data_IF_367833483445
#
_entry.id   IF_367833483445
#
_cell.length_a   1.000
_cell.length_b   1.000
_cell.length_c   1.000
_cell.angle_alpha   90.00
_cell.angle_beta   90.00
_cell.angle_gamma   90.00
#
_symmetry.space_group_name_H-M   'P 1'
#
loop_
_entity.id
_entity.type
_entity.pdbx_description
1 polymer ?
#
# COMPACT_ATOMS: atom_id res chain seq x y z
N UNK A 1 -75.13 9.49 -18.46
CA UNK A 1 -75.96 10.82 -18.49
C UNK A 1 -74.97 11.46 -18.80
N UNK A 2 -74.60 12.09 -19.86
CA UNK A 2 -75.20 13.56 -20.79
C UNK A 2 -73.75 14.21 -20.32
N UNK A 3 -73.25 14.87 -21.18
CA UNK A 3 -72.99 15.69 -22.96
C UNK A 3 -72.82 16.94 -22.16
N UNK A 4 -71.81 18.20 -22.76
CA UNK A 4 -71.61 18.25 -23.86
C UNK A 4 -70.73 19.54 -23.95
N UNK A 5 -69.49 19.43 -24.30
CA UNK A 5 -69.30 20.20 -26.14
C UNK A 5 -69.17 21.61 -25.55
N UNK A 6 -68.61 22.31 -26.21
CA UNK A 6 -68.41 23.76 -26.90
C UNK A 6 -67.05 24.05 -26.64
N UNK A 7 -66.30 24.79 -27.00
CA UNK A 7 -66.47 25.25 -28.50
C UNK A 7 -64.94 26.41 -28.78
N UNK A 8 -64.10 26.29 -29.94
CA UNK A 8 -63.28 27.36 -30.42
C UNK A 8 -63.97 28.62 -30.55
N UNK A 9 -63.61 29.58 -31.03
CA UNK A 9 -62.67 29.91 -31.59
C UNK A 9 -61.35 30.93 -31.86
N UNK A 10 -60.71 30.97 -32.69
CA UNK A 10 -60.25 31.63 -34.07
C UNK A 10 -59.65 33.28 -33.55
N UNK A 11 -57.90 32.52 -34.06
CA UNK A 11 -57.39 33.62 -34.56
C UNK A 11 -56.73 34.95 -33.95
N UNK A 12 -55.27 35.24 -34.40
CA UNK A 12 -54.54 36.02 -34.33
C UNK A 12 -53.62 36.03 -35.06
N UNK A 13 -53.36 36.88 -35.94
CA UNK A 13 -52.37 37.27 -37.21
C UNK A 13 -50.85 37.32 -36.40
N UNK A 14 -49.88 36.47 -37.51
CA UNK A 14 -48.22 36.94 -36.94
C UNK A 14 -48.35 38.31 -37.26
N UNK A 15 -47.09 38.24 -36.59
CA UNK A 15 -46.59 39.49 -37.30
C UNK A 15 -45.07 39.22 -37.00
N UNK A 16 -44.34 39.21 -38.22
CA UNK A 16 -42.59 38.99 -38.81
C UNK A 16 -42.36 40.14 -38.05
N UNK A 17 -41.16 40.01 -37.05
CA UNK A 17 -40.01 41.08 -37.08
C UNK A 17 -38.37 40.49 -37.53
N UNK A 18 -37.82 41.40 -38.05
CA UNK A 18 -36.74 40.94 -38.73
C UNK A 18 -35.52 40.45 -38.03
N UNK A 19 -34.93 39.80 -38.54
CA UNK A 19 -33.81 38.77 -38.47
C UNK A 19 -32.81 39.68 -38.44
N UNK A 20 -32.45 39.95 -36.52
CA UNK A 20 -30.75 40.28 -36.02
C UNK A 20 -29.96 39.46 -36.32
N UNK A 21 -28.96 39.76 -37.62
CA UNK A 21 -27.99 38.63 -37.56
C UNK A 21 -27.00 38.77 -35.94
N UNK A 22 -27.55 37.68 -35.24
CA UNK A 22 -26.12 37.39 -34.22
C UNK A 22 -24.86 37.16 -34.92
N UNK A 23 -23.95 37.80 -34.68
CA UNK A 23 -22.40 37.95 -35.37
C UNK A 23 -22.03 36.56 -34.05
N UNK A 24 -21.25 35.48 -35.07
CA UNK A 24 -20.80 34.44 -34.35
C UNK A 24 -19.49 34.47 -33.37
N UNK A 25 -19.08 35.02 -32.23
CA UNK A 25 -17.93 35.58 -31.97
C UNK A 25 -17.27 33.63 -31.30
N UNK A 26 -16.21 33.88 -32.08
CA UNK A 26 -15.06 32.83 -32.13
C UNK A 26 -15.09 32.22 -30.49
N UNK A 27 -15.73 31.39 -29.87
CA UNK A 27 -15.12 30.62 -28.75
C UNK A 27 -14.07 29.86 -29.36
N UNK A 28 -13.30 30.16 -30.11
CA UNK A 28 -11.96 28.90 -29.83
C UNK A 28 -10.83 29.15 -28.76
N UNK A 29 -10.85 30.29 -27.51
CA UNK A 29 -9.86 30.14 -26.56
C UNK A 29 -9.92 29.10 -25.60
N UNK A 30 -11.64 29.00 -25.52
CA UNK A 30 -11.33 28.29 -24.30
C UNK A 30 -11.68 26.55 -24.25
N UNK A 31 -11.49 26.05 -25.40
CA UNK A 31 -11.22 24.60 -25.85
C UNK A 31 -10.12 24.22 -26.32
N UNK A 32 -9.07 25.55 -26.60
CA UNK A 32 -7.42 25.25 -26.32
C UNK A 32 -7.05 25.25 -25.05
N UNK A 33 -7.56 25.69 -23.95
CA UNK A 33 -7.29 26.02 -22.51
C UNK A 33 -7.69 24.54 -21.96
N UNK A 34 -8.53 23.89 -22.39
CA UNK A 34 -9.04 22.83 -21.89
C UNK A 34 -8.74 21.52 -22.19
N UNK A 35 -8.34 21.44 -23.65
CA UNK A 35 -7.36 20.48 -24.29
C UNK A 35 -5.98 20.34 -23.51
N UNK A 36 -5.10 21.46 -23.53
CA UNK A 36 -4.49 21.63 -23.26
C UNK A 36 -4.00 21.36 -21.25
N UNK A 37 -4.72 21.53 -20.36
CA UNK A 37 -5.23 21.30 -18.70
C UNK A 37 -5.57 19.48 -19.26
N UNK A 38 -5.93 19.21 -19.79
CA UNK A 38 -6.38 17.99 -20.30
C UNK A 38 -5.48 17.02 -20.24
N UNK A 39 -4.75 17.34 -21.16
CA UNK A 39 -3.24 17.10 -21.89
C UNK A 39 -1.96 16.71 -20.93
N UNK A 40 -1.74 18.06 -20.10
CA UNK A 40 -0.92 18.51 -18.51
C UNK A 40 -1.45 17.34 -17.34
N UNK A 41 -2.48 17.26 -17.50
CA UNK A 41 -3.28 16.24 -16.57
C UNK A 41 -3.02 14.62 -16.66
N UNK A 42 -2.92 14.45 -18.00
CA UNK A 42 -2.77 13.15 -18.32
C UNK A 42 -1.51 12.80 -18.82
N UNK A 43 -0.81 13.62 -19.13
CA UNK A 43 0.99 13.67 -18.67
C UNK A 43 1.52 13.72 -17.24
N UNK A 44 0.82 14.40 -16.21
CA UNK A 44 1.36 13.71 -15.22
C UNK A 44 0.77 12.95 -14.47
N UNK A 45 -0.22 12.30 -14.98
CA UNK A 45 -0.47 10.92 -14.33
C UNK A 45 -0.03 9.63 -15.23
N UNK A 46 0.39 9.87 -16.27
CA UNK A 46 1.07 8.86 -17.23
C UNK A 46 2.69 8.95 -16.69
N UNK A 47 3.25 10.13 -16.05
CA UNK A 47 4.45 10.29 -15.48
C UNK A 47 4.44 9.34 -13.95
N UNK A 48 2.89 9.83 -13.30
CA UNK A 48 2.71 9.11 -11.72
C UNK A 48 2.56 7.47 -12.00
N UNK A 49 2.33 7.23 -13.35
CA UNK A 49 1.97 5.74 -13.59
C UNK A 49 2.93 4.78 -13.89
N UNK A 50 4.19 5.62 -14.76
CA UNK A 50 5.34 5.17 -15.34
C UNK A 50 6.05 4.69 -14.09
N UNK A 51 6.37 2.93 -14.16
CA UNK A 51 7.58 2.02 -13.22
C UNK A 51 8.81 3.27 -13.83
N UNK A 52 8.98 3.44 -12.60
CA UNK A 52 10.72 4.04 -12.65
C UNK A 52 11.52 3.30 -13.42
N UNK A 53 12.22 3.79 -14.13
CA UNK A 53 13.67 3.45 -15.12
C UNK A 53 14.83 3.11 -14.19
N UNK A 54 15.22 2.09 -14.48
CA UNK A 54 16.73 1.93 -13.31
C UNK A 54 17.47 3.07 -13.71
N UNK A 55 17.39 3.75 -14.97
CA UNK A 55 18.62 5.35 -14.57
C UNK A 55 17.84 6.13 -13.42
N UNK A 56 16.49 6.43 -13.35
CA UNK A 56 15.73 7.11 -12.33
C UNK A 56 16.05 6.82 -11.48
N UNK A 57 16.47 5.82 -10.77
CA UNK A 57 17.00 5.12 -9.28
C UNK A 57 18.11 5.55 -9.20
N UNK A 58 19.51 5.21 -10.24
CA UNK A 58 20.65 6.10 -10.35
C UNK A 58 20.80 7.43 -9.95
N UNK A 59 20.77 8.46 -10.21
CA UNK A 59 19.94 9.73 -9.96
C UNK A 59 19.87 10.23 -9.10
N UNK A 60 19.52 9.48 -7.74
CA UNK A 60 18.59 9.56 -6.17
C UNK A 60 19.92 9.31 -5.48
N UNK A 61 21.03 8.67 -5.76
CA UNK A 61 21.92 7.96 -4.53
C UNK A 61 23.11 8.76 -4.47
N UNK A 62 23.19 9.88 -5.18
CA UNK A 62 24.52 10.82 -5.06
C UNK A 62 24.28 12.36 -4.70
N UNK A 63 25.13 12.82 -3.43
CA UNK A 63 26.15 12.05 -2.61
C UNK A 63 24.99 11.74 -1.51
N UNK A 64 25.51 10.65 -0.83
CA UNK A 64 24.94 10.11 0.45
C UNK A 64 25.26 11.11 1.69
N UNK A 65 23.40 11.44 2.18
CA UNK A 65 24.03 12.67 3.00
C UNK A 65 24.67 12.10 4.38
N UNK A 66 24.86 12.82 5.32
CA UNK A 66 25.79 12.50 6.39
C UNK A 66 24.78 11.83 7.50
N UNK A 67 23.11 11.89 7.37
CA UNK A 67 22.47 11.30 8.19
C UNK A 67 22.64 10.37 7.65
N UNK A 68 22.49 9.48 6.36
CA UNK A 68 22.56 8.43 6.10
C UNK A 68 23.56 7.74 6.79
N UNK A 69 24.93 8.24 6.39
CA UNK A 69 26.38 7.64 6.74
C UNK A 69 26.76 7.63 8.46
N UNK A 70 25.60 8.11 9.39
CA UNK A 70 25.60 8.03 10.61
C UNK A 70 25.05 6.64 10.70
N UNK A 71 24.44 6.09 9.86
CA UNK A 71 23.89 4.76 10.41
C UNK A 71 24.40 3.72 10.80
N UNK A 72 24.06 3.40 11.93
CA UNK A 72 24.90 1.94 12.28
C UNK A 72 24.91 0.24 11.13
N UNK A 73 23.75 0.30 10.69
CA UNK A 73 23.53 -0.50 9.59
C UNK A 73 22.64 0.25 8.71
N UNK A 74 22.09 -0.34 7.30
CA UNK A 74 21.68 -0.41 6.41
C UNK A 74 19.86 -0.52 6.74
N UNK A 75 18.97 0.09 6.11
CA UNK A 75 17.87 -0.04 6.31
C UNK A 75 17.47 -1.69 5.41
N UNK A 76 16.47 -2.11 6.23
CA UNK A 76 15.93 -3.20 5.53
C UNK A 76 15.28 -3.08 4.34
N UNK A 77 15.15 -3.79 2.96
CA UNK A 77 14.02 -3.76 2.30
C UNK A 77 13.48 -4.66 1.89
N UNK A 78 12.23 -4.21 2.47
CA UNK A 78 10.75 -5.07 2.51
C UNK A 78 10.10 -4.97 1.22
N UNK A 79 9.90 -5.98 0.48
CA UNK A 79 9.22 -6.50 -0.64
C UNK A 79 7.70 -6.64 -0.41
N UNK A 80 7.07 -5.39 -1.06
CA UNK A 80 5.43 -5.26 -0.53
C UNK A 80 4.90 -5.97 -2.13
N UNK A 81 4.23 -6.91 -1.05
CA UNK A 81 3.78 -8.14 -1.81
C UNK A 81 4.38 -8.73 -2.75
N UNK A 82 5.93 -8.92 -2.34
CA UNK A 82 7.17 -9.28 -3.37
C UNK A 82 7.50 -8.22 -4.33
N UNK A 83 8.09 -8.87 -4.88
CA UNK A 83 8.70 -7.52 -6.37
C UNK A 83 7.09 -7.37 -7.08
N UNK A 84 6.64 -6.85 -6.72
CA UNK A 84 5.21 -6.54 -7.14
C UNK A 84 4.85 -5.32 -8.65
N UNK A 85 6.37 -4.70 -8.48
CA UNK A 85 6.51 -3.69 -10.26
C UNK A 85 6.57 -4.72 -11.27
N UNK A 86 6.98 -5.99 -10.95
CA UNK A 86 7.67 -6.68 -12.08
C UNK A 86 6.57 -7.90 -12.42
N UNK A 87 5.88 -8.26 -11.07
CA UNK A 87 4.98 -9.98 -10.88
C UNK A 87 3.80 -9.17 -10.45
N UNK A 88 2.57 -10.11 -10.24
CA UNK A 88 1.58 -9.69 -9.80
C UNK A 88 1.23 -9.82 -8.32
N UNK A 89 1.01 -8.54 -7.67
CA UNK A 89 1.27 -8.61 -5.98
C UNK A 89 0.54 -10.00 -5.01
N UNK A 90 0.91 -10.48 -4.35
CA UNK A 90 1.10 -11.42 -3.12
C UNK A 90 0.96 -12.61 -4.37
N UNK A 91 1.69 -12.89 -4.81
CA UNK A 91 1.73 -14.00 -5.64
C UNK A 91 3.14 -14.69 -5.67
N UNK A 92 3.07 -16.17 -5.79
CA UNK A 92 4.79 -17.16 -5.23
C UNK A 92 5.35 -16.75 -6.11
N UNK A 93 5.51 -16.11 -7.41
CA UNK A 93 6.23 -15.51 -8.21
C UNK A 93 6.85 -14.34 -7.59
N UNK A 94 5.85 -13.48 -7.04
CA UNK A 94 6.51 -12.23 -6.81
C UNK A 94 7.61 -12.31 -5.52
N UNK A 95 6.78 -13.46 -4.50
CA UNK A 95 7.80 -13.62 -3.76
C UNK A 95 9.18 -14.58 -3.54
N UNK A 96 8.75 -15.05 -5.20
CA UNK A 96 9.95 -15.87 -5.65
C UNK A 96 11.27 -14.89 -6.23
N UNK A 97 10.84 -14.18 -6.66
CA UNK A 97 11.72 -12.67 -7.58
C UNK A 97 12.50 -11.99 -6.28
N UNK A 98 11.40 -11.73 -5.61
CA UNK A 98 12.13 -10.45 -4.22
C UNK A 98 13.27 -11.60 -3.41
N UNK A 99 12.93 -12.36 -3.40
CA UNK A 99 13.90 -13.75 -2.33
C UNK A 99 15.48 -13.51 -3.79
N UNK A 100 14.92 -13.79 -4.89
CA UNK A 100 16.03 -13.65 -5.67
C UNK A 100 16.60 -12.70 -6.22
N UNK A 101 15.82 -11.88 -5.59
CA UNK A 101 16.59 -10.27 -5.86
C UNK A 101 17.37 -9.62 -4.48
N UNK A 102 17.48 -10.57 -3.50
CA UNK A 102 18.14 -10.63 -2.26
C UNK A 102 17.11 -9.84 -1.57
N UNK A 103 16.22 -9.30 -1.49
CA UNK A 103 15.02 -8.87 -0.85
C UNK A 103 15.47 -9.32 0.54
N UNK A 104 15.62 -8.21 2.15
CA UNK A 104 16.13 -8.60 3.82
C UNK A 104 14.43 -8.58 4.15
N UNK A 105 13.31 -8.31 3.31
CA UNK A 105 12.13 -8.53 4.56
C UNK A 105 11.51 -8.45 2.87
N UNK A 106 9.99 -9.71 3.34
CA UNK A 106 8.74 -9.65 2.69
C UNK A 106 7.56 -8.97 3.59
N UNK A 107 6.94 -8.36 2.45
CA UNK A 107 5.53 -8.32 3.01
C UNK A 107 4.58 -8.66 2.62
N UNK A 108 3.25 -9.58 3.70
CA UNK A 108 2.56 -10.61 2.63
C UNK A 108 1.11 -9.71 3.50
N UNK A 109 -0.15 -9.46 2.60
CA UNK A 109 -0.86 -9.27 2.87
C UNK A 109 -2.33 -10.24 3.54
N UNK A 110 -2.20 -10.87 4.43
CA UNK A 110 -3.20 -12.22 4.74
C UNK A 110 -4.65 -11.30 5.65
N UNK A 111 -5.33 -12.50 4.54
CA UNK A 111 -6.77 -12.50 5.05
C UNK A 111 -7.37 -13.59 4.89
N UNK A 112 -8.96 -13.59 5.86
CA UNK A 112 -9.37 -14.74 5.58
C UNK A 112 -10.38 -15.00 4.86
N UNK A 113 -10.73 -16.37 4.04
CA UNK A 113 -11.69 -16.60 3.75
C UNK A 113 -12.82 -16.83 4.14
N UNK A 114 -14.20 -16.89 3.34
CA UNK A 114 -16.01 -17.57 4.30
C UNK A 114 -15.37 -18.51 5.10
N UNK A 115 -14.57 -19.98 4.83
CA UNK A 115 -14.65 -21.22 5.04
C UNK A 115 -13.31 -21.07 6.32
N UNK A 116 -12.82 -19.72 6.86
CA UNK A 116 -11.33 -19.64 7.50
C UNK A 116 -10.21 -20.39 7.59
N UNK A 117 -10.16 -20.10 5.59
CA UNK A 117 -8.56 -20.42 5.20
C UNK A 117 -7.80 -18.99 5.16
N UNK A 118 -6.74 -18.63 5.82
CA UNK A 118 -6.33 -17.62 5.41
C UNK A 118 -5.32 -17.62 4.21
N UNK A 119 -5.80 -16.72 3.58
CA UNK A 119 -4.61 -16.69 1.90
C UNK A 119 -4.03 -15.38 1.86
N UNK A 120 -3.38 -15.14 0.93
CA UNK A 120 -2.63 -13.89 0.46
C UNK A 120 -3.36 -12.98 -0.09
N UNK A 121 -3.84 -12.15 -0.06
CA UNK A 121 -4.44 -11.33 -1.05
C UNK A 121 -4.71 -10.75 -0.33
N UNK A 122 -4.71 -8.71 -0.82
CA UNK A 122 -5.43 -7.20 -1.41
C UNK A 122 -6.43 -7.51 -1.44
N UNK A 123 -7.39 -6.84 -0.71
CA UNK A 123 -8.62 -6.67 -1.15
C UNK A 123 -8.76 -5.60 -2.75
N UNK A 124 -7.94 -4.89 -3.01
CA UNK A 124 -7.98 -4.65 -4.20
C UNK A 124 -7.21 -5.09 -5.06
N UNK A 125 -6.96 -6.09 -4.98
CA UNK A 125 -6.47 -7.30 -6.16
C UNK A 125 -7.73 -7.83 -6.59
N UNK A 126 -8.31 -8.61 -5.02
CA UNK A 126 -9.46 -9.41 -5.14
C UNK A 126 -10.74 -8.69 -6.06
N UNK A 127 -10.71 -7.06 -6.01
CA UNK A 127 -12.17 -6.27 -6.74
C UNK A 127 -11.92 -6.07 -7.96
N UNK A 128 -10.20 -6.25 -8.66
CA UNK A 128 -10.03 -6.11 -10.08
C UNK A 128 -10.26 -7.87 -10.61
N UNK A 129 -9.71 -8.83 -10.07
CA UNK A 129 -10.17 -10.08 -10.23
C UNK A 129 -11.22 -10.19 -10.70
N UNK A 130 -12.38 -10.13 -9.97
CA UNK A 130 -14.01 -10.08 -9.84
C UNK A 130 -14.76 -9.02 -10.51
N UNK A 131 -14.01 -7.91 -10.59
CA UNK A 131 -14.49 -6.90 -11.27
C UNK A 131 -15.47 -6.01 -11.08
N UNK A 132 -15.48 -5.92 -9.69
CA UNK A 132 -16.03 -5.60 -8.72
C UNK A 132 -16.34 -5.06 -7.26
N UNK A 133 -16.50 -3.74 -7.06
CA UNK A 133 -15.92 -3.08 -5.73
C UNK A 133 -16.68 -3.37 -4.57
N UNK A 134 -16.61 -3.23 -3.43
CA UNK A 134 -17.11 -3.57 -2.04
C UNK A 134 -17.25 -4.80 -1.68
N UNK A 135 -16.27 -5.74 -2.22
CA UNK A 135 -15.99 -7.07 -2.13
C UNK A 135 -14.95 -7.78 -1.03
N UNK A 136 -14.88 -8.23 -0.16
CA UNK A 136 -14.19 -8.67 0.82
C UNK A 136 -13.56 -10.27 0.58
N UNK A 137 -12.75 -10.52 0.85
CA UNK A 137 -12.27 -11.91 1.05
C UNK A 137 -13.02 -12.79 1.65
N UNK A 138 -13.51 -12.65 3.02
CA UNK A 138 -14.41 -13.26 3.42
C UNK A 138 -15.75 -13.29 2.78
N UNK A 139 -16.20 -12.57 1.68
CA UNK A 139 -17.16 -12.85 0.50
C UNK A 139 -17.44 -14.43 0.14
N UNK A 140 -16.21 -14.71 0.19
CA UNK A 140 -15.66 -16.50 -1.19
C UNK A 140 -15.03 -17.31 -0.25
N UNK A 141 -15.02 -18.36 -0.54
CA UNK A 141 -14.49 -19.67 0.01
C UNK A 141 -13.36 -19.46 -0.54
N UNK A 142 -12.35 -20.56 -0.42
CA UNK A 142 -11.00 -21.04 -0.33
C UNK A 142 -11.05 -21.65 -2.05
N UNK A 143 -12.14 -22.60 -1.97
CA UNK A 143 -12.13 -23.21 -3.22
C UNK A 143 -12.49 -21.96 -4.61
N UNK A 144 -13.11 -21.36 -4.14
CA UNK A 144 -13.48 -19.95 -5.24
C UNK A 144 -12.40 -19.20 -5.64
N UNK A 145 -11.76 -18.66 -4.31
CA UNK A 145 -10.39 -17.72 -4.55
C UNK A 145 -9.34 -18.22 -5.20
N UNK A 146 -9.23 -19.66 -5.15
CA UNK A 146 -8.21 -20.26 -5.43
C UNK A 146 -8.48 -21.00 -7.35
N UNK A 147 -9.06 -20.70 -7.66
CA UNK A 147 -9.55 -21.01 -8.66
C UNK A 147 -9.57 -19.29 -9.43
N UNK A 148 -9.12 -18.38 -9.10
CA UNK A 148 -9.31 -17.10 -9.78
C UNK A 148 -7.89 -16.78 -10.51
N UNK A 149 -8.05 -15.77 -11.18
CA UNK A 149 -6.53 -15.55 -11.76
C UNK A 149 -5.67 -14.15 -11.13
N UNK A 150 -4.65 -14.45 -10.17
CA UNK A 150 -4.31 -13.49 -9.63
C UNK A 150 -3.40 -12.18 -10.59
N UNK A 151 -3.48 -12.63 -11.65
CA UNK A 151 -2.34 -11.82 -13.07
C UNK A 151 -1.38 -12.57 -13.35
N UNK A 152 -1.36 -12.80 -14.80
CA UNK A 152 -0.26 -14.11 -15.65
C UNK A 152 -0.81 -15.18 -15.16
N UNK A 153 -1.93 -15.68 -15.03
CA UNK A 153 -1.55 -17.02 -14.56
C UNK A 153 -1.70 -17.69 -12.90
N UNK A 154 -0.95 -16.30 -12.51
CA UNK A 154 -0.67 -16.83 -11.06
C UNK A 154 -2.32 -16.93 -10.06
N UNK A 155 -1.94 -18.35 -8.85
CA UNK A 155 -3.22 -18.51 -8.23
C UNK A 155 -2.51 -17.49 -6.97
N UNK A 156 -3.91 -17.17 -6.41
CA UNK A 156 -3.81 -16.70 -4.58
C UNK A 156 -3.53 -17.97 -4.04
N UNK A 157 -2.07 -17.99 -3.00
CA UNK A 157 -1.72 -18.54 -2.80
C UNK A 157 -2.33 -18.76 -0.78
N UNK A 158 -2.20 -19.85 -0.24
CA UNK A 158 -2.39 -19.87 1.18
C UNK A 158 -1.32 -19.43 2.03
N UNK A 159 -1.61 -18.64 2.90
CA UNK A 159 -0.45 -17.91 3.40
C UNK A 159 0.23 -18.94 4.62
N UNK A 160 -0.05 -20.07 4.79
CA UNK A 160 0.88 -21.13 4.95
C UNK A 160 2.02 -20.88 4.12
N UNK A 161 1.82 -21.35 3.05
CA UNK A 161 2.28 -22.12 2.28
C UNK A 161 3.96 -20.78 1.89
N UNK A 162 3.18 -19.81 1.64
CA UNK A 162 4.02 -18.57 1.45
C UNK A 162 5.18 -18.71 2.96
N UNK A 163 4.75 -18.57 4.05
CA UNK A 163 5.40 -18.26 5.23
C UNK A 163 6.41 -19.66 5.11
N UNK A 164 6.01 -20.96 5.05
CA UNK A 164 6.45 -21.95 4.96
C UNK A 164 7.76 -22.08 3.96
N UNK A 165 7.16 -21.34 2.86
CA UNK A 165 8.22 -21.24 1.59
C UNK A 165 9.27 -20.34 2.24
N UNK A 166 8.95 -19.23 2.67
CA UNK A 166 9.84 -17.64 2.31
C UNK A 166 10.89 -17.15 3.43
N UNK A 167 9.53 -18.10 4.40
CA UNK A 167 10.46 -17.25 6.11
C UNK A 167 12.08 -17.30 6.28
N UNK A 168 12.27 -19.05 5.80
CA UNK A 168 13.41 -18.94 5.71
C UNK A 168 14.56 -18.33 4.78
N UNK A 169 14.28 -17.73 4.23
CA UNK A 169 15.02 -16.91 3.43
C UNK A 169 15.38 -15.53 3.26
N UNK A 170 14.58 -14.95 4.26
CA UNK A 170 14.71 -13.32 4.76
C UNK A 170 14.91 -13.12 5.99
N UNK A 171 15.68 -11.99 6.55
CA UNK A 171 15.54 -11.90 8.03
C UNK A 171 14.26 -11.51 8.46
N UNK A 172 13.54 -10.49 7.66
CA UNK A 172 12.26 -10.71 8.53
C UNK A 172 10.96 -11.11 7.54
N UNK A 173 9.64 -11.51 7.71
CA UNK A 173 8.72 -12.19 7.06
C UNK A 173 7.47 -10.79 8.05
N UNK A 174 6.91 -9.72 7.50
CA UNK A 174 5.65 -8.96 7.69
C UNK A 174 4.60 -9.74 7.02
N UNK A 175 3.66 -9.78 8.06
CA UNK A 175 2.22 -10.51 8.20
C UNK A 175 1.24 -9.21 8.12
N UNK A 176 0.82 -8.43 7.33
CA UNK A 176 -0.16 -7.18 6.90
C UNK A 176 -1.70 -8.12 7.08
N UNK A 177 -2.32 -7.97 8.65
CA UNK A 177 -3.61 -8.30 8.60
C UNK A 177 -4.37 -7.70 7.91
N UNK A 178 -5.23 -8.32 7.68
CA UNK A 178 -6.58 -7.49 6.56
C UNK A 178 -7.37 -8.04 7.13
N UNK A 179 -7.96 -6.76 8.05
CA UNK A 179 -9.94 -7.08 8.84
C UNK A 179 -10.86 -6.42 8.13
N UNK A 180 -11.22 -7.41 7.20
CA UNK A 180 -12.71 -7.15 6.51
C UNK A 180 -13.99 -7.07 7.05
N UNK A 181 -13.96 -6.44 8.36
CA UNK A 181 -15.15 -5.69 8.83
C UNK A 181 -16.15 -6.49 9.32
N UNK A 182 -16.56 -7.84 8.71
CA UNK A 182 -17.31 -8.92 8.91
C UNK A 182 -16.49 -10.29 8.97
N UNK A 183 -16.77 -10.73 9.98
CA UNK A 183 -15.76 -11.42 10.91
C UNK A 183 -15.81 -12.96 9.68
N UNK A 184 -14.61 -12.93 8.61
CA UNK A 184 -14.28 -14.11 8.01
C UNK A 184 -14.18 -15.12 8.22
N UNK A 185 -13.80 -15.34 9.67
CA UNK A 185 -13.64 -16.72 10.26
C UNK A 185 -15.10 -16.51 10.92
N UNK A 186 -16.05 -16.87 10.83
CA UNK A 186 -17.55 -17.59 11.58
C UNK A 186 -17.47 -17.65 13.09
N UNK A 187 -16.97 -16.32 13.55
CA UNK A 187 -16.70 -15.65 15.12
C UNK A 187 -16.60 -17.16 15.66
N UNK A 188 -15.41 -17.07 16.50
CA UNK A 188 -14.46 -15.83 17.42
C UNK A 188 -13.77 -15.85 17.39
N UNK A 189 -13.04 -16.23 16.53
CA UNK A 189 -11.35 -16.07 16.47
C UNK A 189 -11.02 -14.45 15.63
N UNK A 190 -10.23 -13.57 16.23
CA UNK A 190 -10.05 -12.20 15.68
C UNK A 190 -9.33 -12.61 14.48
N UNK A 191 -8.74 -12.30 13.40
CA UNK A 191 -7.65 -12.50 12.66
C UNK A 191 -6.06 -12.53 13.00
N UNK A 192 -6.13 -11.47 14.02
CA UNK A 192 -4.73 -11.43 14.75
C UNK A 192 -4.96 -12.80 15.54
N UNK A 193 -5.83 -13.24 16.42
CA UNK A 193 -5.15 -15.07 16.71
C UNK A 193 -5.05 -16.15 15.82
N UNK A 194 -6.06 -15.79 14.28
CA UNK A 194 -5.87 -16.51 13.35
C UNK A 194 -4.18 -16.48 12.78
N UNK A 195 -3.61 -15.29 12.68
CA UNK A 195 -2.23 -14.88 12.26
C UNK A 195 -0.84 -15.56 13.08
N UNK A 196 -1.32 -15.16 14.37
CA UNK A 196 -0.87 -15.89 15.17
C UNK A 196 -0.38 -17.57 15.89
N UNK A 197 -1.72 -18.13 15.18
CA UNK A 197 -1.28 -19.51 15.37
C UNK A 197 -1.07 -20.03 13.99
N UNK A 198 -1.18 -18.78 12.70
CA UNK A 198 -0.10 -19.50 11.16
C UNK A 198 1.07 -18.96 11.54
N UNK A 199 1.57 -17.95 12.50
CA UNK A 199 3.26 -17.85 12.32
C UNK A 199 3.33 -19.19 13.27
N UNK A 200 2.97 -19.32 14.59
CA UNK A 200 3.32 -20.60 15.26
C UNK A 200 3.30 -21.96 14.34
N UNK A 201 2.72 -22.17 13.32
CA UNK A 201 2.09 -23.80 12.86
C UNK A 201 3.32 -23.94 11.54
N UNK A 202 3.45 -22.92 10.79
CA UNK A 202 4.68 -22.03 10.25
C UNK A 202 6.24 -22.23 10.58
N UNK A 203 5.96 -22.49 11.95
CA UNK A 203 7.80 -21.92 13.03
C UNK A 203 8.69 -20.98 12.31
N UNK A 204 7.56 -19.44 11.88
CA UNK A 204 8.16 -18.40 11.36
C UNK A 204 8.65 -17.52 12.72
N UNK A 205 9.79 -17.89 13.18
CA UNK A 205 10.29 -16.98 14.80
C UNK A 205 10.51 -15.74 14.06
N UNK A 206 10.75 -15.19 12.27
CA UNK A 206 10.91 -13.81 11.86
C UNK A 206 9.67 -13.53 11.90
N UNK A 207 8.82 -13.76 11.90
CA UNK A 207 7.17 -12.97 11.56
C UNK A 207 7.01 -11.87 12.43
N UNK A 208 6.83 -10.59 11.75
CA UNK A 208 6.02 -9.56 12.85
C UNK A 208 4.91 -9.66 12.15
N UNK A 209 3.60 -9.39 13.19
CA UNK A 209 2.62 -9.54 13.12
C UNK A 209 1.81 -7.61 12.71
N UNK A 210 1.80 -7.18 11.67
CA UNK A 210 1.23 -5.87 11.50
C UNK A 210 -0.57 -5.73 11.43
N UNK A 211 -0.83 -4.77 12.25
CA UNK A 211 -2.30 -4.54 12.40
C UNK A 211 -2.60 -3.09 12.17
N UNK A 212 -3.62 -2.88 11.47
CA UNK A 212 -4.31 -0.91 11.75
C UNK A 212 -4.94 -0.95 12.78
N UNK A 213 -5.82 -2.09 13.20
CA UNK A 213 -6.37 -2.26 14.69
C UNK A 213 -5.67 -2.00 15.67
N UNK A 214 -6.00 -1.13 16.78
CA UNK A 214 -5.75 -1.54 18.16
C UNK A 214 -6.22 -2.71 18.90
N UNK A 215 -7.37 -2.54 18.77
CA UNK A 215 -7.44 -3.76 19.17
C UNK A 215 -6.64 -5.40 18.96
N UNK A 216 -7.23 -5.79 17.74
CA UNK A 216 -5.81 -6.67 17.26
C UNK A 216 -4.45 -6.60 17.63
N UNK A 217 -3.80 -5.52 17.53
CA UNK A 217 -2.50 -5.36 17.90
C UNK A 217 -2.45 -5.68 19.91
N UNK A 218 -3.44 -5.42 20.62
CA UNK A 218 -3.47 -5.63 22.10
C UNK A 218 -3.90 -7.22 22.48
N UNK A 219 -4.79 -7.59 21.45
CA UNK A 219 -5.22 -9.47 21.61
C UNK A 219 -4.25 -9.67 21.32
N UNK A 220 -3.20 -10.41 20.08
CA UNK A 220 -2.27 -10.81 19.79
C UNK A 220 -1.10 -10.56 20.76
N UNK A 221 -0.81 -9.17 21.52
CA UNK A 221 -0.20 -9.30 22.42
C UNK A 221 -0.63 -9.84 24.03
N UNK A 222 -1.75 -9.88 23.91
CA UNK A 222 -2.59 -10.91 25.35
C UNK A 222 -2.42 -11.89 24.79
N UNK A 223 -2.20 -12.61 23.51
CA UNK A 223 -2.31 -14.21 23.82
C UNK A 223 -0.74 -14.39 24.14
N UNK A 224 0.67 -13.63 23.38
CA UNK A 224 1.60 -13.64 23.43
C UNK A 224 2.89 -12.87 23.17
N UNK A 225 2.95 -12.41 24.50
CA UNK A 225 4.14 -11.44 25.01
C UNK A 225 5.40 -11.32 23.81
N UNK A 226 5.38 -12.77 23.86
CA UNK A 226 7.00 -12.43 23.10
C UNK A 226 6.85 -12.10 21.19
N UNK A 227 5.83 -12.21 20.94
CA UNK A 227 5.54 -12.34 19.45
C UNK A 227 5.60 -10.96 18.86
N UNK A 228 6.63 -10.71 17.99
CA UNK A 228 6.86 -9.11 17.65
C UNK A 228 5.45 -8.86 16.38
N UNK A 229 5.23 -7.51 17.27
CA UNK A 229 3.75 -6.65 16.78
C UNK A 229 4.11 -5.04 16.27
N UNK A 230 3.37 -5.33 15.57
CA UNK A 230 3.42 -3.42 14.89
C UNK A 230 2.36 -3.49 14.64
N UNK A 231 1.71 -1.53 14.33
CA UNK A 231 1.24 -1.27 14.30
C UNK A 231 1.00 0.16 12.81
N UNK A 232 -0.02 -0.10 11.89
CA UNK A 232 0.45 0.65 11.02
C UNK A 232 -0.49 2.10 11.15
N UNK A 233 0.09 3.17 11.10
CA UNK A 233 -0.18 4.26 10.65
C UNK A 233 -0.56 5.00 9.62
N UNK A 234 -1.63 4.88 8.98
CA UNK A 234 -2.26 5.60 8.09
C UNK A 234 -2.25 7.23 7.51
N UNK A 235 -2.20 7.51 6.38
CA UNK A 235 -2.36 8.75 6.01
C UNK A 235 -3.43 8.93 4.65
N UNK A 236 -4.67 8.35 5.01
CA UNK A 236 -5.58 8.39 4.33
C UNK A 236 -6.57 9.65 4.24
N UNK A 237 -6.85 9.72 5.31
CA UNK A 237 -7.52 11.03 6.22
C UNK A 237 -7.11 12.02 7.02
N UNK A 238 -7.21 13.00 7.16
CA UNK A 238 -7.11 13.89 8.21
C UNK A 238 -7.48 13.22 10.14
N UNK A 239 -8.04 12.38 9.47
CA UNK A 239 -8.28 11.11 11.06
C UNK A 239 -7.20 10.59 11.04
N UNK A 240 -7.02 9.76 10.20
CA UNK A 240 -5.97 8.47 10.42
C UNK A 240 -4.49 9.44 10.49
N UNK A 241 -4.40 10.52 10.10
CA UNK A 241 -3.06 11.39 11.00
C UNK A 241 -2.86 11.68 12.29
N UNK A 242 -4.66 11.97 12.96
CA UNK A 242 -4.58 12.38 14.49
C UNK A 242 -4.66 11.33 15.26
N UNK A 243 -5.33 10.20 14.64
CA UNK A 243 -5.42 8.53 14.92
C UNK A 243 -4.00 7.75 15.14
N UNK A 244 -3.11 8.16 14.17
CA UNK A 244 -1.95 7.96 14.09
C UNK A 244 -0.84 8.26 15.15
N UNK A 245 -0.99 9.48 15.85
CA UNK A 245 -0.15 10.32 16.61
C UNK A 245 -0.78 9.77 17.85
N UNK A 246 -2.28 9.54 18.25
CA UNK A 246 -2.41 8.72 19.46
C UNK A 246 -1.95 7.61 19.57
N UNK A 247 -1.94 6.48 18.04
CA UNK A 247 -1.52 4.85 18.51
C UNK A 247 -0.08 5.15 18.95
N UNK A 248 0.64 6.16 19.06
CA UNK A 248 2.13 6.17 18.98
C UNK A 248 1.95 5.90 20.85
N UNK A 249 1.07 6.62 21.39
CA UNK A 249 1.02 6.32 23.18
C UNK A 249 0.47 5.17 23.40
N UNK A 250 -1.05 5.14 22.89
CA UNK A 250 -1.64 3.80 23.00
C UNK A 250 -0.78 2.75 23.09
N UNK A 251 -0.16 2.71 22.02
CA UNK A 251 0.28 1.43 21.40
C UNK A 251 2.24 0.95 21.88
N UNK A 252 2.44 1.64 23.06
CA UNK A 252 3.96 2.33 23.39
C UNK A 252 4.38 0.38 23.74
N UNK A 253 3.76 -0.61 23.57
CA UNK A 253 4.00 -1.83 23.77
C UNK A 253 4.18 -2.12 22.59
N UNK A 254 3.74 -1.75 21.24
CA UNK A 254 4.04 -2.30 19.97
C UNK A 254 5.81 -2.18 19.87
N UNK A 255 6.69 -3.63 19.57
CA UNK A 255 8.14 -3.11 18.98
C UNK A 255 8.33 -2.55 17.37
N UNK A 256 7.60 -2.19 16.96
CA UNK A 256 7.57 -2.02 15.75
C UNK A 256 5.82 -0.76 15.19
N UNK A 257 6.75 0.10 14.06
CA UNK A 257 5.84 0.86 13.52
C UNK A 257 5.64 0.88 11.96
N UNK A 258 4.51 0.46 11.63
CA UNK A 258 4.63 0.69 10.21
C UNK A 258 3.72 2.37 9.64
N UNK A 259 4.83 2.99 9.10
CA UNK A 259 4.44 4.72 9.12
C UNK A 259 4.29 5.12 7.58
N UNK A 260 2.96 5.25 6.83
CA UNK A 260 2.93 6.26 6.05
C UNK A 260 3.87 7.32 5.65
N UNK A 261 4.37 6.89 4.76
CA UNK A 261 6.23 7.98 3.95
C UNK A 261 5.25 9.64 4.55
N UNK A 262 4.24 10.02 3.98
CA UNK A 262 3.80 11.26 4.67
C UNK A 262 3.54 11.85 5.84
N UNK A 263 3.32 10.88 6.53
CA UNK A 263 3.48 11.46 8.67
C UNK A 263 4.82 11.13 8.89
N UNK A 264 5.73 10.45 8.19
CA UNK A 264 7.31 10.35 8.61
C UNK A 264 7.62 11.49 8.83
N UNK A 265 8.13 12.10 9.43
CA UNK A 265 9.14 13.12 10.03
C UNK A 265 9.60 12.54 11.04
N UNK A 266 11.18 14.18 10.90
CA UNK A 266 12.44 13.68 12.03
C UNK A 266 12.00 13.77 13.29
N UNK A 267 10.89 14.42 13.71
CA UNK A 267 10.23 14.73 15.39
C UNK A 267 9.81 13.48 15.73
N UNK A 268 8.39 13.04 15.19
CA UNK A 268 7.57 11.58 14.91
C UNK A 268 8.93 10.57 15.07
N UNK A 269 9.96 10.76 14.25
CA UNK A 269 10.38 9.53 14.21
C UNK A 269 11.50 9.56 15.49
N UNK A 270 12.11 10.53 15.74
CA UNK A 270 13.26 11.25 17.06
C UNK A 270 12.31 10.13 18.38
N UNK A 271 10.66 10.60 18.32
CA UNK A 271 9.89 10.32 19.49
C UNK A 271 9.95 8.38 19.57
N UNK A 272 9.28 7.96 18.40
CA UNK A 272 9.62 6.92 17.85
C UNK A 272 10.37 6.00 18.91
N UNK A 273 12.06 6.82 18.16
CA UNK A 273 13.13 5.48 18.43
C UNK A 273 13.74 6.24 20.17
N UNK A 274 12.92 6.99 20.68
CA UNK A 274 13.66 7.54 21.72
C UNK A 274 12.63 5.87 23.41
N UNK A 275 11.40 5.57 22.39
CA UNK A 275 11.15 4.52 23.42
C UNK A 275 11.36 2.46 22.14
N UNK A 276 12.32 2.85 21.91
CA UNK A 276 13.16 1.60 21.39
C UNK A 276 12.41 1.28 20.47
N UNK A 277 11.45 1.41 19.89
CA UNK A 277 10.72 0.78 18.54
C UNK A 277 11.36 1.42 17.21
N UNK A 278 11.18 -0.18 16.34
CA UNK A 278 11.49 -0.05 14.86
C UNK A 278 10.77 0.45 13.88
N UNK A 279 10.93 1.76 13.21
CA UNK A 279 10.08 2.09 12.15
C UNK A 279 10.75 1.77 10.70
N UNK A 280 9.07 1.33 10.16
CA UNK A 280 8.88 0.99 8.54
C UNK A 280 8.37 2.04 7.76
N UNK A 281 9.05 2.35 6.69
CA UNK A 281 8.75 3.27 6.09
C UNK A 281 7.32 2.66 4.95
N UNK A 282 6.29 3.34 4.39
CA UNK A 282 5.47 2.29 3.14
C UNK A 282 5.00 3.71 2.80
N UNK A 283 4.38 3.43 1.24
CA UNK A 283 5.02 2.57 0.19
C UNK A 283 6.31 3.20 -0.58
N UNK A 284 7.64 3.02 -0.59
CA UNK A 284 8.38 3.88 -1.03
C UNK A 284 8.20 3.23 -2.54
N UNK A 285 7.53 4.04 -3.44
CA UNK A 285 7.23 3.38 -5.03
C UNK A 285 8.51 4.88 -6.12
N UNK A 286 8.95 5.93 -5.15
CA UNK A 286 9.64 6.95 -5.99
C UNK A 286 10.73 7.17 -5.44
N UNK A 287 11.37 7.77 -6.22
CA UNK A 287 13.16 8.40 -5.74
C UNK A 287 12.87 9.25 -4.47
N UNK A 288 12.14 9.83 -4.67
CA UNK A 288 11.93 11.16 -3.52
C UNK A 288 11.51 10.97 -2.35
N UNK A 289 10.10 9.61 -2.52
CA UNK A 289 10.53 9.33 -1.38
C UNK A 289 11.25 8.53 -0.67
N UNK A 290 11.62 7.84 -1.11
CA UNK A 290 13.23 6.87 -1.10
C UNK A 290 13.93 7.65 -0.20
N UNK A 291 14.25 9.22 -0.79
CA UNK A 291 15.17 10.19 -0.15
C UNK A 291 14.77 10.44 1.25
N UNK A 292 13.35 10.46 0.88
CA UNK A 292 12.87 11.50 2.35
C UNK A 292 13.35 9.92 3.12
N UNK A 293 13.21 9.25 3.06
CA UNK A 293 12.80 8.22 4.20
C UNK A 293 14.51 7.63 4.59
N UNK A 294 15.33 7.69 3.78
CA UNK A 294 17.22 7.51 3.93
C UNK A 294 17.43 8.73 4.68
N UNK A 295 17.03 10.26 4.12
CA UNK A 295 17.89 11.06 4.49
C UNK A 295 17.28 12.42 5.11
N UNK A 296 15.67 12.10 5.33
CA UNK A 296 15.22 13.56 6.20
C UNK A 296 14.52 12.69 7.17
N UNK A 297 13.89 11.79 7.18
CA UNK A 297 13.62 10.87 8.14
C UNK A 297 13.54 9.41 8.17
N UNK A 298 15.47 9.14 8.33
CA UNK A 298 15.66 7.81 8.60
C UNK A 298 15.20 6.97 9.21
N UNK A 299 14.62 5.65 8.26
CA UNK A 299 13.47 4.57 8.91
C UNK A 299 14.48 3.11 8.87
N UNK A 300 13.95 2.37 9.82
CA UNK A 300 14.74 0.99 10.01
C UNK A 300 14.70 -0.17 8.38
N UNK A 301 13.06 -0.23 8.41
CA UNK A 301 12.82 -0.60 6.73
C UNK A 301 12.13 -0.10 5.90
N UNK A 302 12.57 0.02 4.86
CA UNK A 302 11.42 0.63 3.44
C UNK A 302 11.01 -0.48 2.88
N UNK A 303 9.16 -0.30 3.10
CA UNK A 303 8.46 -1.17 2.28
C UNK A 303 8.45 -0.75 0.68
N UNK A 304 8.45 -1.07 -0.30
CA UNK A 304 8.31 -0.88 -1.72
C UNK A 304 7.84 -2.23 -2.54
N UNK A 305 7.64 -1.34 -3.84
CA UNK A 305 7.21 -2.57 -4.86
C UNK A 305 8.44 -2.98 -6.06
N UNK A 306 9.60 -2.16 -5.32
CA UNK A 306 10.86 -1.44 -6.28
C UNK A 306 11.94 -2.45 -5.31
N UNK A 307 11.82 -3.70 -4.46
CA UNK A 307 13.12 -3.81 -4.01
C UNK A 307 14.58 -4.21 -4.53
N UNK A 308 14.59 -4.86 -5.58
CA UNK A 308 16.05 -4.62 -6.44
C UNK A 308 16.52 -3.38 -6.87
N UNK A 309 15.62 -2.29 -7.21
CA UNK A 309 16.34 -1.35 -7.61
C UNK A 309 16.79 -0.35 -6.03
N UNK A 310 16.19 -0.77 -5.45
CA UNK A 310 16.35 -0.06 -3.91
C UNK A 310 17.36 -0.79 -2.74
N UNK A 311 17.69 -1.56 -3.22
CA UNK A 311 18.95 -2.37 -2.81
C UNK A 311 20.14 -2.14 -3.54
N UNK A 312 20.30 -2.16 -4.40
CA UNK A 312 21.49 -1.52 -5.14
C UNK A 312 21.74 0.00 -5.06
N UNK A 313 20.64 0.73 -4.99
CA UNK A 313 21.11 2.16 -4.34
C UNK A 313 21.57 2.34 -2.86
N UNK A 314 21.00 1.09 -2.18
CA UNK A 314 21.21 1.59 -0.85
C UNK A 314 22.85 0.90 -0.81
N UNK A 315 23.29 0.11 -0.96
CA UNK A 315 24.49 -0.75 -0.97
C UNK A 315 25.58 0.10 -1.46
N UNK A 316 24.88 1.26 -3.16
CA UNK A 316 25.68 2.23 -3.23
C UNK A 316 26.14 3.37 -2.31
N UNK A 317 25.18 3.55 -1.99
CA UNK A 317 25.26 5.00 -0.96
C UNK A 317 25.87 4.41 0.58
N UNK A 318 25.95 3.03 0.79
CA UNK A 318 26.84 2.38 2.11
C UNK A 318 28.19 2.78 1.14
N UNK A 319 28.62 2.31 0.24
CA UNK A 319 30.32 2.44 -0.09
C UNK A 319 30.58 3.80 -0.23
N UNK A 320 29.38 4.71 -0.40
CA UNK A 320 30.30 6.06 -0.83
C UNK A 320 30.36 6.27 0.57
N UNK A 321 29.77 6.04 1.82
CA UNK A 321 29.79 6.14 3.27
C UNK A 321 31.15 5.81 3.53
N UNK A 322 31.76 4.70 3.42
CA UNK A 322 32.64 3.75 3.69
C UNK A 322 34.18 4.50 2.69
N UNK A 323 33.98 4.85 1.91
CA UNK A 323 35.17 5.46 1.10
C UNK A 323 35.13 7.16 1.94
N UNK A 324 34.25 7.87 2.37
CA UNK A 324 34.72 9.10 2.78
C UNK A 324 35.39 9.20 3.89
N UNK A 325 35.11 7.94 4.62
CA UNK A 325 35.74 7.59 6.36
C UNK A 325 37.11 7.38 6.08
N UNK A 326 37.93 6.70 4.77
CA UNK A 326 38.89 6.16 5.01
C UNK A 326 40.05 7.50 4.00
N UNK A 327 39.22 8.74 3.19
CA UNK A 327 39.96 9.80 3.18
C UNK A 327 40.30 10.79 4.59
#
# INVERSE_FOLDING_TARGET
>A
MQRAAGGLPALFKAREAPARAARRQRGTGVWAAAVGLGALFCAALVQYLRVPSEGQWAGIFTPPTEIFCARRSRPLVCAHGGDSAHYPPNTMAAFAAAVAGGSDCLEVDVAGTRDGVLVVLHRRELEQMVRRVGVTVGDFTFREISQMDAGNGQRVPRAEHVLRKFSPHVETLIVDIKVDGRGALGAPKSMGAAALELAGATDCTNCILWAKSDEEVRHIQSLDPSQAVGFVVMNESSLDRLEGRDKLDRLAGAANVAMHHEVASGSVLEEVRASGRRVFGWTANTPYIVRKLLDEAPVDGIVTNYPRPLLRAIDERMRACLSEREN
#
